data_IF_690872852715
#
_entry.id   IF_690872852715
#
_cell.length_a   1.000
_cell.length_b   1.000
_cell.length_c   1.000
_cell.angle_alpha   90.00
_cell.angle_beta   90.00
_cell.angle_gamma   90.00
#
_symmetry.space_group_name_H-M   'P 1'
#
loop_
_entity.id
_entity.type
_entity.pdbx_description
1 polymer ?
#
# COMPACT_ATOMS: atom_id res chain seq x y z
N UNK A 1 1.30 14.53 -22.99
CA UNK A 1 1.02 14.24 -23.74
C UNK A 1 1.02 14.08 -24.09
N UNK A 2 0.90 14.47 -23.53
CA UNK A 2 0.26 13.97 -24.28
C UNK A 2 0.54 13.83 -24.09
N UNK A 3 -0.04 13.84 -24.24
CA UNK A 3 -0.09 13.95 -24.38
C UNK A 3 -0.72 13.19 -24.23
N UNK A 4 -0.72 13.35 -24.05
CA UNK A 4 -1.54 12.49 -24.08
C UNK A 4 -2.01 12.26 -24.03
N UNK A 5 -2.36 12.34 -23.68
CA UNK A 5 -2.75 12.05 -24.63
C UNK A 5 -2.84 11.78 -24.48
N UNK A 6 -3.55 11.72 -24.48
CA UNK A 6 -4.18 11.75 -24.63
C UNK A 6 -4.56 10.97 -24.28
N UNK A 7 -4.86 10.95 -24.47
CA UNK A 7 -5.28 10.38 -23.94
C UNK A 7 -6.14 9.82 -23.98
N UNK A 8 -6.43 9.56 -23.86
CA UNK A 8 -6.74 8.56 -23.72
C UNK A 8 -7.51 8.20 -22.66
N UNK A 9 -7.28 8.41 -22.93
CA UNK A 9 -8.12 8.25 -22.99
C UNK A 9 -9.48 7.98 -22.32
N UNK A 10 -8.99 7.75 -22.28
CA UNK A 10 -10.72 7.10 -22.37
C UNK A 10 -10.59 6.71 -20.14
N UNK A 11 -11.33 7.35 -19.93
CA UNK A 11 -11.26 6.96 -18.53
C UNK A 11 -12.48 5.97 -18.57
N UNK A 12 -12.66 4.74 -16.94
CA UNK A 12 -13.50 4.28 -16.98
C UNK A 12 -13.63 3.62 -15.80
N UNK A 13 -15.05 3.30 -15.23
CA UNK A 13 -15.18 3.02 -13.83
C UNK A 13 -14.23 2.68 -13.22
N UNK A 14 -13.11 1.90 -13.59
CA UNK A 14 -12.16 1.22 -13.10
C UNK A 14 -11.08 2.38 -12.89
N UNK A 15 -10.89 3.81 -13.03
CA UNK A 15 -10.38 4.33 -13.11
C UNK A 15 -10.43 4.92 -11.44
N UNK A 16 -9.08 4.86 -10.56
CA UNK A 16 -9.08 5.10 -9.39
C UNK A 16 -8.63 6.90 -9.04
N UNK A 17 -8.98 7.15 -8.62
CA UNK A 17 -8.25 8.40 -8.01
C UNK A 17 -6.83 8.50 -7.46
N UNK A 18 -6.02 9.58 -7.97
CA UNK A 18 -4.52 9.45 -7.79
C UNK A 18 -4.54 9.18 -6.04
N UNK A 19 -3.32 8.96 -5.60
CA UNK A 19 -2.69 8.33 -4.24
C UNK A 19 -2.83 9.66 -3.47
N UNK A 20 -3.41 9.42 -2.15
CA UNK A 20 -3.67 10.60 -1.23
C UNK A 20 -2.66 10.10 -0.67
N UNK A 21 -1.71 11.27 0.27
CA UNK A 21 -1.11 11.50 1.03
C UNK A 21 -1.23 12.49 2.47
N UNK A 22 -1.96 11.71 3.44
CA UNK A 22 -2.21 12.14 4.93
C UNK A 22 -1.20 13.14 4.90
N UNK A 23 -1.55 13.75 6.18
CA UNK A 23 -0.68 14.50 7.06
C UNK A 23 0.06 13.04 7.93
N UNK A 24 1.72 13.38 7.48
CA UNK A 24 2.23 12.75 8.74
C UNK A 24 2.81 11.00 7.91
N UNK A 25 2.23 11.10 6.33
CA UNK A 25 2.71 10.43 5.71
C UNK A 25 4.51 10.79 5.28
N UNK A 26 5.14 9.78 4.82
CA UNK A 26 6.50 9.76 5.00
C UNK A 26 6.65 9.29 3.67
N UNK A 27 7.01 9.23 2.50
CA UNK A 27 7.41 8.28 1.38
C UNK A 27 8.20 8.46 0.56
N UNK A 28 9.38 7.53 0.53
CA UNK A 28 10.94 7.74 -0.17
C UNK A 28 11.00 6.77 -0.95
N UNK A 29 11.50 7.12 -1.93
CA UNK A 29 11.97 6.01 -3.31
C UNK A 29 10.96 4.65 -3.07
N UNK A 30 9.49 5.26 -3.31
CA UNK A 30 8.63 3.61 -3.99
C UNK A 30 7.86 4.31 -4.95
N UNK A 31 7.27 3.07 -5.24
CA UNK A 31 6.14 3.29 -6.01
C UNK A 31 4.76 2.82 -5.52
N UNK A 32 3.65 3.81 -5.84
CA UNK A 32 2.77 3.93 -5.22
C UNK A 32 1.74 4.10 -6.52
N UNK A 33 0.69 3.55 -6.59
CA UNK A 33 -0.47 3.62 -7.47
C UNK A 33 -1.10 4.15 -7.20
N UNK A 34 -2.21 4.05 -8.06
CA UNK A 34 -3.85 4.70 -7.89
C UNK A 34 -4.26 4.22 -6.68
N UNK A 35 -5.69 5.25 -6.20
CA UNK A 35 -6.10 4.75 -5.26
C UNK A 35 -5.87 4.59 -3.37
N UNK A 36 -4.17 4.87 -3.70
CA UNK A 36 -3.91 4.34 -2.22
C UNK A 36 -3.93 5.62 -1.08
N UNK A 37 -3.82 5.39 0.06
CA UNK A 37 -3.92 6.04 0.74
C UNK A 37 -3.27 5.80 1.68
N UNK A 38 -2.66 7.08 2.50
CA UNK A 38 -0.76 6.98 3.14
C UNK A 38 -1.13 7.56 4.32
N UNK A 39 -0.79 7.14 5.19
CA UNK A 39 -0.80 7.58 6.63
C UNK A 39 0.01 7.70 7.39
N UNK A 40 1.47 6.48 6.94
CA UNK A 40 2.17 6.16 7.54
C UNK A 40 3.78 6.16 6.60
N UNK A 41 4.95 6.09 6.98
CA UNK A 41 6.10 5.92 6.31
C UNK A 41 6.10 5.35 5.10
N UNK A 42 6.60 5.06 4.21
CA UNK A 42 7.14 3.92 3.23
C UNK A 42 8.24 4.10 2.45
N UNK A 43 9.14 3.33 2.29
CA UNK A 43 10.43 3.51 2.10
C UNK A 43 11.16 2.15 1.38
N UNK A 44 11.28 2.33 0.02
CA UNK A 44 11.89 1.58 -1.04
C UNK A 44 11.07 0.50 -1.00
N UNK A 45 9.15 0.58 -1.36
CA UNK A 45 8.56 -0.29 -1.29
C UNK A 45 8.01 0.09 -2.62
N UNK A 46 6.93 -1.02 -3.13
CA UNK A 46 6.25 -0.95 -4.17
C UNK A 46 4.76 -1.02 -3.43
N UNK A 47 3.63 -0.25 -3.83
CA UNK A 47 2.28 -0.28 -3.37
C UNK A 47 1.45 -0.35 -4.73
N UNK A 48 0.63 -1.54 -4.75
CA UNK A 48 -0.52 -1.23 -5.92
C UNK A 48 -1.39 -0.93 -5.75
N UNK A 49 -2.49 -1.27 -6.07
CA UNK A 49 -3.14 0.02 -6.43
C UNK A 49 -4.16 -0.36 -4.88
N UNK A 50 -5.46 0.81 -4.70
CA UNK A 50 -6.31 0.32 -3.57
C UNK A 50 -5.77 0.01 -2.10
N UNK A 51 -4.16 0.56 -1.97
CA UNK A 51 -3.63 -0.09 -0.83
C UNK A 51 -3.63 1.24 0.52
N UNK A 52 -4.12 0.52 1.40
CA UNK A 52 -4.63 1.79 2.75
C UNK A 52 -3.60 1.40 3.70
N UNK A 53 -2.67 2.27 4.30
CA UNK A 53 -1.70 2.27 5.08
C UNK A 53 -1.51 3.49 6.20
N UNK A 54 -2.42 2.91 7.42
CA UNK A 54 -2.70 3.22 8.94
C UNK A 54 -1.66 4.33 9.17
N UNK A 55 -2.28 5.04 9.84
CA UNK A 55 -1.70 5.69 11.23
C UNK A 55 -0.08 5.24 11.39
N UNK A 56 0.84 5.85 11.81
CA UNK A 56 2.21 5.62 12.31
C UNK A 56 2.61 3.90 12.09
N UNK A 57 2.31 3.84 10.58
CA UNK A 57 2.88 2.43 10.17
C UNK A 57 4.21 3.08 9.44
N UNK A 58 5.04 1.67 9.46
CA UNK A 58 6.34 1.63 8.47
C UNK A 58 6.51 0.74 7.75
N UNK A 59 6.96 1.08 6.50
CA UNK A 59 6.78 0.27 5.31
C UNK A 59 7.57 -0.04 4.80
N UNK A 60 8.86 -0.75 4.98
CA UNK A 60 10.16 -0.74 4.34
C UNK A 60 10.56 -2.48 3.33
N UNK A 61 11.31 -1.87 2.09
CA UNK A 61 11.65 -2.94 1.69
C UNK A 61 11.10 -3.90 1.02
N UNK A 62 9.29 -3.58 0.64
CA UNK A 62 8.16 -4.50 0.63
C UNK A 62 7.57 -4.58 -0.38
N UNK A 63 6.66 -4.96 -1.25
CA UNK A 63 5.68 -5.14 -1.84
C UNK A 63 4.46 -5.41 -1.35
N UNK A 64 3.24 -4.45 -1.53
CA UNK A 64 2.15 -4.72 -1.15
C UNK A 64 1.30 -4.84 -2.35
N UNK A 65 0.53 -5.71 -2.38
CA UNK A 65 -0.36 -6.10 -3.68
C UNK A 65 -1.74 -5.00 -3.61
N UNK A 66 -2.74 -5.46 -4.45
CA UNK A 66 -3.35 -4.81 -4.63
C UNK A 66 -4.62 -5.12 -3.48
N UNK A 67 -5.43 -3.98 -3.01
CA UNK A 67 -6.25 -4.17 -2.04
C UNK A 67 -6.23 -4.05 -0.76
N UNK A 68 -4.96 -3.78 -0.12
CA UNK A 68 -4.79 -4.25 1.31
C UNK A 68 -4.59 -3.30 2.49
N UNK A 69 -5.42 -3.79 3.42
CA UNK A 69 -5.32 -2.37 4.16
C UNK A 69 -4.51 -2.90 5.48
N UNK A 70 -3.65 -1.30 5.94
CA UNK A 70 -3.04 -2.19 7.00
C UNK A 70 -3.36 -1.12 7.75
N UNK A 71 -3.70 -1.25 9.06
CA UNK A 71 -3.80 -0.82 10.70
C UNK A 71 -2.86 -0.46 10.95
N UNK A 72 -3.17 0.60 11.90
CA UNK A 72 -2.44 1.69 12.59
C UNK A 72 -1.15 0.67 13.15
N UNK A 73 -0.39 1.43 13.32
CA UNK A 73 1.39 1.08 14.32
C UNK A 73 1.57 -0.33 13.62
N UNK A 74 1.62 -0.47 12.20
CA UNK A 74 1.94 -1.54 12.12
C UNK A 74 3.38 -1.33 11.35
N UNK A 75 4.08 -2.43 11.39
CA UNK A 75 5.40 -2.13 11.08
C UNK A 75 5.58 -3.37 9.47
N UNK A 76 6.30 -3.16 8.73
CA UNK A 76 6.07 -4.60 7.35
C UNK A 76 7.74 -3.98 6.87
N UNK A 77 8.26 -4.87 6.57
CA UNK A 77 9.82 -5.41 6.48
C UNK A 77 10.20 -6.31 5.90
N UNK A 78 10.57 -6.32 4.55
CA UNK A 78 10.92 -7.09 3.68
C UNK A 78 10.11 -8.33 3.12
N UNK A 79 9.00 -8.12 3.40
CA UNK A 79 7.69 -8.61 3.14
C UNK A 79 6.76 -8.24 1.44
N UNK A 80 6.27 -9.67 1.33
CA UNK A 80 5.12 -9.19 0.25
C UNK A 80 3.96 -9.66 0.49
N UNK A 81 2.77 -8.82 0.78
CA UNK A 81 1.78 -8.83 1.48
C UNK A 81 0.82 -9.26 0.25
N UNK A 82 -0.16 -10.09 0.60
CA UNK A 82 -0.67 -10.63 -1.04
C UNK A 82 -2.17 -9.49 -1.14
N UNK A 83 -2.80 -9.79 -1.81
CA UNK A 83 -3.43 -8.80 -2.44
C UNK A 83 -5.15 -9.09 -1.83
N UNK A 84 -6.21 -8.13 -1.30
CA UNK A 84 -7.00 -8.05 -0.21
C UNK A 84 -6.74 -8.67 1.15
N UNK A 85 -5.36 -8.66 1.47
CA UNK A 85 -5.23 -8.88 2.96
C UNK A 85 -5.40 -7.17 3.54
N UNK A 86 -5.50 -7.95 4.66
CA UNK A 86 -6.43 -7.40 5.91
C UNK A 86 -5.72 -7.05 7.88
N UNK A 87 -4.42 -6.70 7.06
CA UNK A 87 -3.71 -6.38 8.21
C UNK A 87 -4.20 -6.14 9.82
N UNK A 88 -4.16 -6.26 11.22
CA UNK A 88 -4.62 -5.80 12.34
C UNK A 88 -3.66 -4.94 12.40
N UNK A 89 -4.36 -3.64 13.12
CA UNK A 89 -3.29 -2.69 13.95
C UNK A 89 -2.47 -3.27 14.65
N UNK A 90 -1.32 -2.63 15.29
CA UNK A 90 -0.14 -3.33 16.18
C UNK A 90 0.51 -3.94 15.65
N UNK A 91 0.61 -4.52 14.34
CA UNK A 91 1.20 -5.96 14.02
C UNK A 91 2.66 -5.56 13.64
N UNK A 92 3.45 -6.60 13.69
CA UNK A 92 4.88 -6.52 13.05
C UNK A 92 5.13 -7.45 12.23
N UNK A 93 5.55 -7.55 10.78
CA UNK A 93 6.08 -8.74 10.00
C UNK A 93 7.35 -7.79 9.45
N UNK A 94 8.78 -9.24 9.69
CA UNK A 94 10.01 -8.47 9.56
C UNK A 94 9.93 -10.22 8.86
N UNK A 95 10.66 -9.70 7.55
CA UNK A 95 11.51 -10.52 6.88
C UNK A 95 12.74 -10.32 6.87
N UNK A 96 13.60 -11.17 5.78
CA UNK A 96 15.53 -10.76 5.65
C UNK A 96 15.33 -10.69 4.44
N UNK A 97 16.24 -9.79 3.93
CA UNK A 97 16.79 -9.14 2.85
C UNK A 97 16.61 -10.73 1.70
N UNK A 98 17.44 -11.77 2.20
CA UNK A 98 17.61 -13.04 1.50
C UNK A 98 16.73 -14.29 1.40
N UNK A 99 15.69 -13.57 2.38
CA UNK A 99 14.32 -14.53 2.97
C UNK A 99 13.39 -13.72 3.02
N UNK A 100 12.88 -13.35 2.03
CA UNK A 100 11.52 -12.54 2.05
C UNK A 100 10.26 -13.19 2.61
N UNK A 101 9.44 -13.04 3.48
CA UNK A 101 8.50 -13.22 4.07
C UNK A 101 6.89 -13.01 3.38
N UNK A 102 6.64 -14.28 3.47
CA UNK A 102 5.16 -13.60 2.11
C UNK A 102 4.03 -13.85 3.16
N UNK A 103 3.26 -12.67 3.45
CA UNK A 103 2.11 -12.21 4.27
C UNK A 103 0.56 -12.58 3.68
N UNK A 104 0.27 -13.49 4.37
CA UNK A 104 -1.31 -14.01 4.10
C UNK A 104 -2.32 -13.53 5.52
N UNK A 105 -2.53 -12.65 5.32
CA UNK A 105 -3.89 -11.87 6.57
C UNK A 105 -5.18 -11.59 5.78
N UNK A 106 -5.67 -12.77 5.94
CA UNK A 106 -6.91 -12.60 5.63
C UNK A 106 -8.58 -11.99 6.67
N UNK A 107 -8.12 -10.97 7.61
CA UNK A 107 -9.48 -10.55 8.00
C UNK A 107 -10.34 -10.09 8.03
N UNK A 108 -11.57 -9.90 8.31
CA UNK A 108 -12.65 -9.39 7.65
C UNK A 108 -12.50 -8.10 7.65
N UNK A 109 -13.06 -7.03 7.11
CA UNK A 109 -12.87 -5.73 7.00
C UNK A 109 -14.50 -5.31 7.07
N UNK A 110 -14.29 -4.04 7.93
CA UNK A 110 -15.93 -3.57 8.77
C UNK A 110 -15.92 -2.76 7.69
N UNK A 111 -17.18 -3.09 6.83
CA UNK A 111 -18.12 -2.27 6.06
C UNK A 111 -19.60 -1.93 6.53
N UNK A 112 -19.35 -0.52 6.85
CA UNK A 112 -20.67 0.17 7.35
C UNK A 112 -22.00 0.80 6.21
#
# INVERSE_FOLDING_TARGET
DHRDLHSFPTRRSSDLPPAKYNPGAVVKNSLVSSGCILNGSVENSVLFKKVYIGNNCVIKNSIIMNDVYIGDNTVIENCIVESRDTIRANTTYIGQPDDVKIVIEKNERYTL
#
